data_IF_598562284250
#
_entry.id   IF_598562284250
#
_cell.length_a   1.000
_cell.length_b   1.000
_cell.length_c   1.000
_cell.angle_alpha   90.00
_cell.angle_beta   90.00
_cell.angle_gamma   90.00
#
_symmetry.space_group_name_H-M   'P 1'
#
loop_
_entity.id
_entity.type
_entity.pdbx_description
1 polymer ?
#
# COMPACT_ATOMS: atom_id res chain seq x y z
N UNK A 1 21.99 -29.98 -5.85
CA UNK A 1 22.15 -28.85 -6.36
C UNK A 1 21.02 -28.23 -7.45
N UNK A 2 19.60 -28.30 -6.79
CA UNK A 2 18.91 -27.94 -7.56
C UNK A 2 17.19 -26.91 -6.85
N UNK A 3 18.12 -26.54 -5.70
CA UNK A 3 17.12 -25.76 -5.15
C UNK A 3 16.46 -24.24 -5.91
N UNK A 4 17.31 -23.82 -6.30
CA UNK A 4 17.45 -22.84 -7.05
C UNK A 4 16.30 -22.30 -8.68
N UNK A 5 15.78 -23.58 -8.62
CA UNK A 5 15.08 -23.72 -10.28
C UNK A 5 13.85 -23.09 -10.26
N UNK A 6 13.21 -22.79 -8.97
CA UNK A 6 11.77 -22.11 -9.29
C UNK A 6 11.73 -20.71 -8.90
N UNK A 7 12.91 -20.64 -8.63
CA UNK A 7 12.81 -18.81 -8.27
C UNK A 7 13.25 -18.13 -9.27
N UNK A 8 12.31 -17.30 -10.09
CA UNK A 8 12.29 -16.79 -11.44
C UNK A 8 12.57 -15.39 -11.11
N UNK A 9 12.98 -14.45 -12.12
CA UNK A 9 13.19 -12.64 -11.58
C UNK A 9 11.58 -12.13 -11.29
N UNK A 10 10.50 -12.76 -11.44
CA UNK A 10 9.99 -12.52 -10.82
C UNK A 10 9.24 -12.26 -9.64
N UNK A 11 9.74 -13.17 -8.97
CA UNK A 11 10.10 -12.89 -7.26
C UNK A 11 10.89 -11.99 -6.95
N UNK A 12 12.33 -11.91 -7.43
CA UNK A 12 12.78 -10.45 -7.25
C UNK A 12 12.14 -9.45 -7.39
N UNK A 13 11.72 -8.87 -8.68
CA UNK A 13 11.07 -8.16 -8.60
C UNK A 13 9.49 -7.39 -7.83
N UNK A 14 9.48 -8.94 -7.13
CA UNK A 14 7.89 -8.45 -6.52
C UNK A 14 8.75 -7.77 -4.85
N UNK A 15 10.01 -9.06 -4.70
CA UNK A 15 10.78 -8.43 -2.99
C UNK A 15 11.20 -6.81 -3.12
N UNK A 16 11.58 -6.51 -4.79
CA UNK A 16 11.89 -5.01 -4.80
C UNK A 16 10.99 -4.14 -4.59
N UNK A 17 10.05 -4.68 -5.41
CA UNK A 17 8.45 -3.65 -5.11
C UNK A 17 8.38 -3.57 -3.85
N UNK A 18 7.53 -5.09 -2.88
CA UNK A 18 7.50 -4.55 -1.53
C UNK A 18 8.18 -3.74 -0.87
N UNK A 19 9.77 -3.94 -0.89
CA UNK A 19 11.05 -3.30 0.08
C UNK A 19 10.61 -1.91 -0.61
N UNK A 20 10.66 -1.72 -2.04
CA UNK A 20 10.37 -0.09 -1.90
C UNK A 20 9.06 0.67 -1.80
N UNK A 21 7.90 -0.34 -1.88
CA UNK A 21 6.42 0.14 -1.12
C UNK A 21 6.54 0.60 0.33
N UNK A 22 7.75 -0.17 1.09
CA UNK A 22 7.58 0.33 2.39
C UNK A 22 8.55 1.49 3.10
N UNK A 23 9.73 1.54 1.70
CA UNK A 23 10.55 2.92 2.29
C UNK A 23 9.49 3.83 1.81
N UNK A 24 8.63 3.90 1.14
CA UNK A 24 7.74 4.57 0.46
C UNK A 24 6.76 5.33 1.34
N UNK A 25 6.25 4.36 2.31
CA UNK A 25 5.40 4.22 3.48
C UNK A 25 6.13 5.16 4.25
N UNK A 26 7.17 4.70 4.71
CA UNK A 26 8.33 5.23 5.95
C UNK A 26 7.47 7.23 6.07
N UNK A 27 8.00 7.57 5.74
CA UNK A 27 7.45 9.00 5.69
C UNK A 27 5.98 9.85 6.40
N UNK A 28 5.30 8.87 5.52
CA UNK A 28 3.12 8.69 6.07
C UNK A 28 3.44 8.34 7.49
N UNK A 29 3.69 7.20 7.57
CA UNK A 29 4.07 6.84 9.08
C UNK A 29 4.49 7.60 10.28
N UNK A 30 5.36 8.28 9.78
CA UNK A 30 5.77 9.34 10.89
C UNK A 30 5.18 10.87 10.60
N UNK A 31 4.53 10.86 9.82
CA UNK A 31 3.73 12.01 9.62
C UNK A 31 4.07 13.62 9.39
N UNK A 32 5.03 13.45 8.46
CA UNK A 32 5.74 14.37 8.06
C UNK A 32 4.95 14.82 6.91
N UNK A 33 5.49 16.25 6.06
CA UNK A 33 4.90 16.92 4.72
C UNK A 33 5.56 16.62 3.56
N UNK A 34 4.70 15.99 3.09
CA UNK A 34 5.01 15.22 2.11
C UNK A 34 4.56 15.47 0.76
N UNK A 35 5.21 15.64 -0.84
CA UNK A 35 4.10 15.83 -1.96
C UNK A 35 3.04 15.46 -1.97
N UNK A 36 1.94 16.08 -2.63
CA UNK A 36 0.43 15.41 -2.86
C UNK A 36 0.37 14.22 -3.71
N UNK A 37 1.59 14.17 -4.26
CA UNK A 37 1.39 12.94 -5.27
C UNK A 37 1.88 11.45 -4.19
N UNK A 38 2.88 11.87 -3.50
CA UNK A 38 3.83 10.87 -3.02
C UNK A 38 2.70 9.63 -1.84
N UNK A 39 1.48 9.60 -1.78
CA UNK A 39 0.90 8.51 -1.47
C UNK A 39 0.71 7.82 -2.30
N UNK A 40 1.02 7.84 -3.70
CA UNK A 40 0.36 6.90 -4.97
C UNK A 40 1.36 6.04 -4.78
N UNK A 41 2.76 6.18 -4.31
CA UNK A 41 4.06 5.53 -4.83
C UNK A 41 3.49 4.23 -4.11
N UNK A 42 3.50 3.80 -2.95
CA UNK A 42 3.20 2.79 -2.42
C UNK A 42 2.11 1.60 -2.67
N UNK A 43 1.25 2.46 -3.22
CA UNK A 43 0.08 1.44 -3.95
C UNK A 43 0.35 1.24 -5.54
N UNK A 44 1.37 2.10 -6.05
CA UNK A 44 1.82 2.11 -7.66
C UNK A 44 2.53 0.55 -7.42
N UNK A 45 3.75 0.57 -6.55
CA UNK A 45 4.77 -0.60 -6.27
C UNK A 45 3.86 -1.69 -5.63
N UNK A 46 2.86 -1.94 -4.63
CA UNK A 46 2.31 -2.79 -4.67
C UNK A 46 1.52 -3.52 -5.42
N UNK A 47 0.89 -2.62 -5.94
CA UNK A 47 0.18 -3.16 -7.46
C UNK A 47 1.31 -3.90 -8.81
N UNK A 48 2.13 -3.37 -8.48
CA UNK A 48 3.13 -3.83 -9.49
C UNK A 48 3.68 -4.96 -8.95
N UNK A 49 4.10 -5.34 -7.50
CA UNK A 49 4.27 -6.83 -6.88
C UNK A 49 3.35 -7.87 -7.28
N UNK A 50 1.89 -7.32 -7.11
CA UNK A 50 0.82 -8.46 -6.79
C UNK A 50 0.60 -8.69 -8.49
N UNK A 51 0.77 -7.54 -9.49
CA UNK A 51 0.68 -7.96 -10.88
C UNK A 51 1.85 -8.60 -11.45
N UNK A 52 2.99 -8.88 -10.55
CA UNK A 52 4.48 -9.50 -11.08
C UNK A 52 4.17 -11.25 -10.89
N UNK A 53 3.37 -11.69 -9.86
CA UNK A 53 3.03 -12.81 -9.70
C UNK A 53 2.06 -13.23 -10.87
N UNK A 54 1.05 -12.28 -10.60
CA UNK A 54 -0.37 -13.03 -12.07
C UNK A 54 0.06 -12.63 -12.93
N UNK A 55 1.00 -12.56 -13.34
CA UNK A 55 1.51 -12.20 -14.74
C UNK A 55 2.37 -13.71 -15.63
N UNK A 56 2.77 -14.48 -14.19
CA UNK A 56 3.25 -15.78 -14.91
C UNK A 56 2.57 -16.83 -14.74
N UNK A 57 2.00 -17.37 -13.97
CA UNK A 57 1.50 -18.81 -14.26
C UNK A 57 0.18 -19.14 -15.47
N UNK A 58 -0.86 -18.79 -14.96
CA UNK A 58 -1.62 -19.01 -16.16
C UNK A 58 -3.10 -18.03 -16.20
N UNK A 59 -3.11 -17.44 -17.25
CA UNK A 59 -4.72 -16.80 -17.24
C UNK A 59 -5.95 -17.02 -16.85
N UNK A 60 -6.01 -18.38 -16.13
CA UNK A 60 -7.24 -19.56 -15.74
C UNK A 60 -7.49 -18.87 -14.49
N UNK A 61 -6.74 -18.27 -13.71
CA UNK A 61 -6.92 -17.61 -12.12
C UNK A 61 -6.97 -16.50 -12.08
N UNK A 62 -7.50 -15.15 -13.32
CA UNK A 62 -7.59 -14.01 -13.66
C UNK A 62 -9.14 -14.21 -13.81
N UNK A 63 -9.56 -15.97 -13.90
CA UNK A 63 -11.38 -15.83 -14.14
C UNK A 63 -11.80 -16.33 -12.94
N UNK A 64 -10.80 -16.33 -11.71
CA UNK A 64 -11.53 -16.72 -10.32
C UNK A 64 -12.44 -15.35 -9.80
N UNK A 65 -13.66 -15.61 -9.75
CA UNK A 65 -14.53 -14.42 -9.27
C UNK A 65 -14.29 -14.41 -8.13
N UNK A 66 -14.04 -15.41 -7.08
CA UNK A 66 -13.11 -14.91 -5.57
C UNK A 66 -11.80 -14.08 -5.78
N UNK A 67 -11.13 -14.25 -5.94
CA UNK A 67 -9.92 -12.98 -5.78
C UNK A 67 -10.89 -11.38 -6.24
N UNK A 68 -11.20 -11.47 -7.26
CA UNK A 68 -12.11 -10.05 -7.49
C UNK A 68 -12.56 -9.56 -6.35
N UNK A 69 -13.65 -10.29 -6.16
CA UNK A 69 -14.42 -9.97 -5.02
C UNK A 69 -13.73 -9.03 -3.79
N UNK A 70 -12.50 -10.40 -3.28
CA UNK A 70 -11.71 -10.03 -2.21
C UNK A 70 -10.82 -8.63 -2.59
N UNK A 71 -10.38 -8.62 -4.01
CA UNK A 71 -9.59 -7.42 -4.04
C UNK A 71 -10.31 -6.03 -3.94
N UNK A 72 -11.80 -6.11 -4.38
CA UNK A 72 -12.42 -5.09 -4.47
C UNK A 72 -13.32 -4.89 -3.25
N UNK A 73 -13.37 -5.58 -2.22
CA UNK A 73 -13.77 -5.36 -0.23
C UNK A 73 -12.43 -4.87 -0.26
N UNK A 74 -10.90 -5.31 -0.15
CA UNK A 74 -10.24 -4.89 -0.09
C UNK A 74 -9.75 -3.43 -0.28
N UNK A 75 -10.35 -2.59 -1.76
CA UNK A 75 -9.88 -1.72 -2.40
C UNK A 75 -11.06 -0.74 -1.69
N UNK A 76 -11.91 -1.22 -0.78
CA UNK A 76 -13.18 -0.12 -0.66
C UNK A 76 -13.17 -0.08 1.21
N UNK A 77 -12.67 -0.87 1.71
CA UNK A 77 -11.85 -0.67 3.31
C UNK A 77 -11.16 0.34 3.13
N UNK A 78 -10.11 -0.04 2.20
CA UNK A 78 -8.86 0.80 1.89
C UNK A 78 -9.13 2.02 2.02
N UNK A 79 -10.23 2.63 0.92
CA UNK A 79 -10.89 4.05 0.71
C UNK A 79 -11.70 4.37 1.71
N UNK A 80 -12.37 2.87 2.81
CA UNK A 80 -12.95 3.89 3.93
C UNK A 80 -12.02 4.29 4.97
N UNK A 81 -10.66 3.62 4.70
CA UNK A 81 -9.93 3.91 5.88
C UNK A 81 -8.73 5.23 5.29
N UNK A 82 -9.14 5.83 4.35
CA UNK A 82 -8.79 6.64 3.39
C UNK A 82 -8.95 7.98 3.71
N UNK A 83 -10.62 7.82 3.85
CA UNK A 83 -11.76 8.61 4.15
C UNK A 83 -11.84 9.28 5.21
N UNK A 84 -11.23 8.12 6.48
CA UNK A 84 -11.24 8.27 7.62
C UNK A 84 -9.66 9.25 8.42
N UNK A 85 -8.95 8.55 7.55
CA UNK A 85 -7.60 10.32 7.67
C UNK A 85 -7.84 11.52 8.03
N UNK A 86 -7.43 11.97 8.78
CA UNK A 86 -7.35 13.62 9.06
C UNK A 86 -6.13 14.03 7.90
N UNK A 87 -6.23 14.67 7.08
CA UNK A 87 -5.52 15.26 6.01
C UNK A 87 -5.26 16.93 5.88
N UNK A 88 -4.26 17.42 6.04
CA UNK A 88 -4.14 19.18 5.91
C UNK A 88 -3.20 18.68 4.62
N UNK A 89 -3.87 19.96 4.33
CA UNK A 89 -3.56 19.97 2.22
C UNK A 89 -3.04 21.68 2.28
N UNK A 90 -1.90 22.07 1.83
CA UNK A 90 -1.17 23.20 1.00
C UNK A 90 -1.46 23.43 -0.44
N UNK A 91 -2.41 24.28 -0.86
CA UNK A 91 -2.47 23.74 -2.58
C UNK A 91 -1.43 24.70 -3.12
N UNK A 92 -0.78 25.65 -2.33
CA UNK A 92 -0.19 26.67 -2.99
C UNK A 92 1.69 26.12 -3.26
N UNK A 93 1.66 24.35 -2.31
CA UNK A 93 3.26 24.25 -2.35
C UNK A 93 2.61 22.61 -3.22
N UNK A 94 1.68 22.24 -3.35
CA UNK A 94 1.26 20.95 -3.10
C UNK A 94 1.85 19.79 -2.38
N UNK A 95 1.30 20.13 -1.19
CA UNK A 95 2.42 19.84 0.01
C UNK A 95 0.49 19.13 0.97
N UNK A 96 1.18 17.81 1.54
CA UNK A 96 0.16 17.16 2.56
C UNK A 96 0.67 16.69 3.54
N UNK A 97 0.14 16.46 4.75
CA UNK A 97 0.02 16.32 5.90
C UNK A 97 -0.55 15.39 6.51
N UNK A 98 -0.35 14.24 6.43
CA UNK A 98 -1.51 13.25 6.95
C UNK A 98 -0.91 12.79 8.67
N UNK A 99 -1.98 12.36 9.10
CA UNK A 99 -1.90 11.90 10.57
C UNK A 99 -0.86 11.31 10.24
N UNK A 100 -0.16 11.10 11.64
CA UNK A 100 0.62 10.15 11.75
C UNK A 100 -0.55 8.14 11.99
N UNK A 101 -0.13 7.72 10.79
CA UNK A 101 -1.18 6.41 10.62
C UNK A 101 -0.21 5.34 9.84
N UNK A 102 -0.04 4.20 11.18
CA UNK A 102 1.03 2.54 10.49
C UNK A 102 0.69 1.75 9.73
N UNK A 103 -0.85 2.17 9.41
CA UNK A 103 -1.59 1.53 8.33
C UNK A 103 -0.95 0.89 6.75
N UNK A 104 -0.76 2.04 6.17
CA UNK A 104 0.16 1.70 5.17
C UNK A 104 1.27 1.08 5.60
N UNK A 105 2.08 1.23 6.45
CA UNK A 105 3.79 0.40 6.76
C UNK A 105 3.11 -0.70 7.41
N UNK A 106 2.09 -1.02 8.32
CA UNK A 106 1.77 -2.62 8.35
C UNK A 106 1.86 -3.32 7.10
N UNK A 107 0.98 -2.81 6.20
CA UNK A 107 0.11 -3.61 4.47
C UNK A 107 1.92 -3.98 3.96
N UNK A 108 2.30 -2.54 3.68
CA UNK A 108 3.41 -2.37 3.12
C UNK A 108 4.67 -3.31 3.50
N UNK A 109 4.67 -3.85 4.99
CA UNK A 109 5.62 -4.59 5.88
C UNK A 109 4.78 -6.33 5.48
N UNK A 110 3.28 -6.37 5.69
CA UNK A 110 2.87 -7.35 5.12
C UNK A 110 2.88 -7.97 4.09
N UNK A 111 3.41 -7.29 3.12
CA UNK A 111 3.56 -7.59 1.40
C UNK A 111 5.16 -8.18 1.54
N UNK A 112 5.94 -7.50 2.12
CA UNK A 112 7.06 -8.08 1.89
C UNK A 112 7.29 -9.54 3.06
N UNK A 113 6.46 -9.98 4.04
CA UNK A 113 6.15 -11.12 4.46
C UNK A 113 5.54 -12.13 3.86
N UNK A 114 4.61 -12.20 3.28
CA UNK A 114 3.93 -12.82 2.01
C UNK A 114 4.62 -12.61 1.13
N UNK A 115 5.82 -12.04 0.46
CA UNK A 115 6.49 -11.93 -0.84
C UNK A 115 7.82 -12.87 -0.21
N UNK A 116 7.99 -13.25 1.17
CA UNK A 116 9.18 -14.02 1.35
C UNK A 116 8.83 -15.49 1.32
N UNK A 117 6.88 -15.67 1.57
CA UNK A 117 6.82 -16.75 2.50
C UNK A 117 6.48 -17.23 0.70
N UNK A 118 6.44 -16.79 -0.14
CA UNK A 118 5.95 -17.45 -1.68
C UNK A 118 7.56 -17.68 -2.51
N UNK A 119 8.29 -16.65 -1.80
CA UNK A 119 10.18 -17.27 -2.68
C UNK A 119 10.20 -18.73 -1.66
N UNK A 120 9.84 -18.63 -0.03
CA UNK A 120 10.40 -19.89 0.14
C UNK A 120 9.78 -21.11 0.12
N UNK A 121 8.66 -20.67 -0.49
CA UNK A 121 7.46 -21.91 -1.06
C UNK A 121 7.99 -22.43 -2.30
N UNK A 122 8.23 -21.59 -3.18
CA UNK A 122 8.58 -21.65 -4.67
C UNK A 122 9.64 -22.14 -4.75
N UNK A 123 10.61 -22.06 -3.60
CA UNK A 123 12.12 -23.22 -3.12
C UNK A 123 11.98 -24.36 -3.09
N UNK A 124 11.12 -24.48 -2.03
CA UNK A 124 10.78 -25.97 -1.19
C UNK A 124 10.03 -27.09 -2.47
N UNK A 125 8.93 -26.04 -2.78
CA UNK A 125 7.84 -27.01 -3.16
C UNK A 125 7.12 -26.82 -4.45
N UNK A 126 5.99 -27.55 -4.96
CA UNK A 126 5.71 -26.91 -6.45
C UNK A 126 5.09 -25.93 -6.43
N UNK A 127 4.99 -25.08 -7.57
CA UNK A 127 4.27 -23.43 -7.61
C UNK A 127 3.25 -23.28 -7.38
N UNK A 128 2.01 -24.46 -7.42
CA UNK A 128 1.00 -24.21 -7.85
C UNK A 128 -0.04 -23.88 -6.33
N UNK A 129 0.46 -22.27 -5.45
CA UNK A 129 -0.29 -22.19 -4.42
C UNK A 129 -1.04 -20.86 -4.21
N UNK A 130 -2.30 -20.91 -4.67
CA UNK A 130 -3.23 -19.85 -4.77
C UNK A 130 -3.60 -19.26 -3.80
N UNK A 131 -3.42 -19.02 -2.83
CA UNK A 131 -3.27 -18.64 -1.38
C UNK A 131 -2.52 -17.39 -1.18
N UNK A 132 -0.91 -17.56 -1.47
CA UNK A 132 -0.18 -16.27 -1.72
C UNK A 132 -0.23 -15.40 -2.87
N UNK A 133 -1.48 -15.50 -3.86
CA UNK A 133 -2.04 -14.06 -4.69
C UNK A 133 -2.70 -13.37 -4.39
N UNK A 134 -4.05 -14.16 -3.85
CA UNK A 134 -5.15 -13.44 -3.26
C UNK A 134 -4.52 -12.56 -1.82
N UNK A 135 -2.96 -13.33 -1.21
CA UNK A 135 -3.36 -12.19 -0.13
C UNK A 135 -2.31 -11.04 -0.40
N UNK A 136 -1.19 -11.27 -1.37
CA UNK A 136 -0.70 -10.03 -1.88
C UNK A 136 -1.85 -8.72 -3.12
N UNK A 137 -2.41 -9.58 -3.49
CA UNK A 137 -3.47 -8.69 -4.15
C UNK A 137 -4.90 -8.13 -3.26
N UNK A 138 -5.14 -8.53 -2.54
CA UNK A 138 -5.94 -8.48 -1.29
C UNK A 138 -5.26 -6.96 -0.45
N UNK A 139 -3.65 -6.87 -0.39
CA UNK A 139 -2.87 -5.86 0.45
C UNK A 139 -2.44 -5.04 -0.35
N UNK A 140 -2.49 -5.05 -1.99
CA UNK A 140 -2.10 -3.98 -2.83
C UNK A 140 -3.36 -3.11 -3.24
N UNK A 141 -4.68 -4.21 -3.40
CA UNK A 141 -6.22 -3.63 -3.59
C UNK A 141 -6.55 -2.55 -2.63
N UNK A 142 -6.05 -3.06 -0.96
CA UNK A 142 -6.08 -2.09 -0.16
C UNK A 142 -5.42 -0.65 -0.25
N UNK A 143 -4.01 -0.70 -0.52
CA UNK A 143 -3.05 0.31 -0.53
C UNK A 143 -3.77 1.02 -1.86
N UNK A 144 -3.99 0.14 -2.91
CA UNK A 144 -4.55 1.53 -4.36
C UNK A 144 -5.94 1.78 -3.54
N UNK A 145 -7.08 1.37 -2.81
CA UNK A 145 -8.52 2.40 -2.33
C UNK A 145 -7.64 2.94 -1.75
N UNK A 146 -6.86 2.83 -0.39
CA UNK A 146 -6.61 3.78 0.22
C UNK A 146 -5.95 5.06 -0.05
N UNK A 147 -4.99 5.04 -1.30
CA UNK A 147 -4.12 5.97 -1.44
C UNK A 147 -5.30 6.77 -2.56
N UNK A 148 -6.17 6.31 -3.67
CA UNK A 148 -6.89 6.87 -4.58
C UNK A 148 -7.76 7.74 -3.71
N UNK A 149 -8.44 7.01 -2.38
CA UNK A 149 -8.80 8.45 -0.86
C UNK A 149 -8.27 9.31 -0.51
N UNK A 150 -7.17 9.08 -0.29
CA UNK A 150 -6.57 10.43 -0.04
C UNK A 150 -6.10 11.06 -1.17
N UNK A 151 -5.94 10.68 -2.42
CA UNK A 151 -5.54 11.77 -3.41
C UNK A 151 -6.84 12.44 -3.82
N UNK A 152 -8.08 11.61 -3.62
CA UNK A 152 -9.06 12.63 -4.03
C UNK A 152 -9.30 13.99 -3.09
N UNK A 153 -9.66 13.06 -2.02
CA UNK A 153 -9.59 13.70 -0.80
C UNK A 153 -8.61 15.31 -1.20
N UNK A 154 -7.53 15.25 -0.97
CA UNK A 154 -6.43 16.04 -1.30
C UNK A 154 -6.37 17.19 -2.52
N UNK A 155 -7.69 16.71 -3.32
CA UNK A 155 -7.96 17.90 -4.23
C UNK A 155 -9.23 18.50 -3.67
N UNK A 156 -9.91 18.35 -2.81
CA UNK A 156 -11.35 18.46 -2.33
C UNK A 156 -11.10 19.67 -1.00
N UNK A 157 -10.25 19.09 0.21
CA UNK A 157 -9.85 19.94 1.29
C UNK A 157 -9.77 21.37 1.25
N UNK A 158 -10.14 21.77 1.61
CA UNK A 158 -9.39 23.51 2.34
C UNK A 158 -8.64 23.59 2.42
N UNK A 159 -7.67 24.57 1.61
CA UNK A 159 -6.36 25.16 2.42
C UNK A 159 -6.09 25.13 3.79
N UNK A 160 -5.26 24.34 4.28
CA UNK A 160 -5.17 24.26 5.91
C UNK A 160 -3.13 24.90 6.05
N UNK A 161 -3.12 25.53 7.19
CA UNK A 161 -2.00 25.61 7.50
C UNK A 161 -1.29 24.74 8.10
N UNK A 162 -0.09 24.22 6.89
CA UNK A 162 0.42 22.97 7.98
C UNK A 162 1.53 23.23 9.40
N UNK A 163 1.52 24.64 9.35
CA UNK A 163 2.23 24.77 10.66
C UNK A 163 2.09 24.95 11.66
N UNK A 164 0.77 25.27 11.76
CA UNK A 164 -0.29 25.04 13.10
C UNK A 164 -0.36 24.03 13.76
N UNK A 165 0.53 23.93 14.73
CA UNK A 165 0.56 22.66 15.73
C UNK A 165 -0.52 23.13 16.10
N UNK A 166 -1.51 21.95 16.81
CA UNK A 166 -2.48 22.31 17.29
C UNK A 166 -2.51 23.43 18.79
N UNK A 167 -2.48 24.62 18.48
CA UNK A 167 -2.85 25.38 19.83
C UNK A 167 -3.47 25.01 20.95
N UNK A 168 -2.51 24.85 22.07
CA UNK A 168 -3.28 24.69 23.03
C UNK A 168 -4.18 25.75 23.31
N UNK A 169 -5.18 25.05 23.96
CA UNK A 169 -6.42 26.08 24.41
C UNK A 169 -5.55 26.34 25.40
N UNK A 170 -6.18 28.25 24.99
CA UNK A 170 -5.70 29.34 25.88
C UNK A 170 -5.80 28.81 27.28
N UNK A 171 -4.82 29.06 27.90
CA UNK A 171 -4.90 28.35 29.59
C UNK A 171 -5.78 29.34 29.96
N UNK A 172 -7.22 28.98 30.66
CA UNK A 172 -8.14 29.44 31.38
C UNK A 172 -7.31 30.63 31.91
N UNK A 173 -7.58 32.31 31.73
CA UNK A 173 -7.04 32.55 33.29
C UNK A 173 -8.03 32.89 34.52
N UNK A 174 -7.21 31.89 35.21
CA UNK A 174 -8.52 31.92 36.27
C UNK A 174 -7.60 33.07 37.58
#
# INVERSE_FOLDING_TARGET
MTLISNVYLTHGLMLLCACAATYAALPESAGRIVPAWRPAVPALLSAMAALSLIAYPTWGELNNPGLWMFAILAAVAGAARGFWLRLYVDHSWRLIRLQKAYDCLVAAVGLIGLSLIEIALAAIGPADQPTMELGLTVIASFLVGRSAAVLLRSRQEPQSDLHDSPRRPPAAEG
#
